data_IF_359976562161
#
_entry.id   IF_359976562161
#
_cell.length_a   1.000
_cell.length_b   1.000
_cell.length_c   1.000
_cell.angle_alpha   90.00
_cell.angle_beta   90.00
_cell.angle_gamma   90.00
#
_symmetry.space_group_name_H-M   'P 1'
#
loop_
_entity.id
_entity.type
_entity.pdbx_description
1 polymer ?
#
# COMPACT_ATOMS: atom_id res chain seq x y z
N UNK A 1 7.37 -5.67 20.28
CA UNK A 1 8.15 -7.16 20.49
C UNK A 1 8.54 -7.09 18.91
N UNK A 2 9.84 -6.92 18.33
CA UNK A 2 9.96 -6.89 16.55
C UNK A 2 10.73 -8.50 16.70
N UNK A 3 9.87 -9.03 15.40
CA UNK A 3 10.90 -10.24 15.32
C UNK A 3 11.57 -10.15 13.79
N UNK A 4 12.78 -9.92 14.17
CA UNK A 4 13.91 -9.66 13.12
C UNK A 4 13.78 -11.02 12.32
N UNK A 5 13.75 -10.54 10.68
CA UNK A 5 14.10 -11.34 9.80
C UNK A 5 14.68 -10.79 8.58
N UNK A 6 15.63 -11.14 7.95
CA UNK A 6 16.47 -9.88 7.42
C UNK A 6 16.50 -9.55 6.09
N UNK A 7 15.56 -9.14 5.85
CA UNK A 7 14.98 -7.38 4.82
C UNK A 7 14.81 -6.64 5.60
N UNK A 8 15.46 -5.23 5.06
CA UNK A 8 15.29 -4.48 5.84
C UNK A 8 13.69 -3.43 5.63
N UNK A 9 13.24 -3.91 7.28
CA UNK A 9 11.82 -3.66 7.13
C UNK A 9 11.76 -2.30 7.27
N UNK A 10 11.13 -1.04 6.69
CA UNK A 10 10.70 -0.10 7.14
C UNK A 10 9.25 -0.27 7.44
N UNK A 11 9.32 0.51 9.22
CA UNK A 11 7.39 0.52 9.37
C UNK A 11 7.42 2.12 9.06
N UNK A 12 6.44 2.67 8.36
CA UNK A 12 5.68 3.89 8.23
C UNK A 12 4.68 3.99 9.19
N UNK A 13 4.82 4.60 10.30
CA UNK A 13 3.77 4.71 10.90
C UNK A 13 3.36 5.95 11.40
N UNK A 14 3.91 7.17 10.70
CA UNK A 14 3.18 8.33 10.15
C UNK A 14 3.49 8.68 9.11
N UNK A 15 2.44 9.15 8.14
CA UNK A 15 2.62 9.48 6.77
C UNK A 15 3.06 10.56 6.51
N UNK A 16 5.07 10.43 6.50
CA UNK A 16 5.18 11.16 5.62
C UNK A 16 6.02 10.72 4.66
N UNK A 17 6.17 10.35 3.35
CA UNK A 17 6.37 9.49 2.66
C UNK A 17 7.93 10.01 2.80
N UNK A 18 8.55 9.09 3.85
CA UNK A 18 10.32 9.80 3.66
C UNK A 18 10.92 9.82 2.26
N UNK A 19 11.59 11.33 2.37
CA UNK A 19 12.12 11.09 0.79
C UNK A 19 12.93 10.30 0.98
N UNK A 20 13.50 9.48 1.61
CA UNK A 20 14.54 8.10 1.77
C UNK A 20 13.54 7.15 0.62
N UNK A 21 12.69 7.15 1.23
CA UNK A 21 11.95 6.22 0.77
C UNK A 21 11.70 6.60 -1.12
N UNK A 22 10.99 7.57 -1.68
CA UNK A 22 11.26 7.82 -2.76
C UNK A 22 12.60 7.03 -3.55
N UNK A 23 13.43 7.59 -2.92
CA UNK A 23 14.46 7.28 -3.30
C UNK A 23 15.21 6.06 -3.35
N UNK A 24 14.68 4.85 -2.00
CA UNK A 24 15.35 3.95 -1.92
C UNK A 24 14.17 2.64 -2.79
N UNK A 25 12.74 3.06 -3.63
CA UNK A 25 11.91 1.97 -3.75
C UNK A 25 12.63 0.96 -4.73
N UNK A 26 13.76 1.60 -5.36
CA UNK A 26 14.96 0.70 -6.13
C UNK A 26 15.52 -0.38 -5.93
N UNK A 27 15.55 0.00 -4.30
CA UNK A 27 17.00 -0.57 -3.41
C UNK A 27 15.77 -2.41 -2.95
N UNK A 28 14.45 -2.08 -2.75
CA UNK A 28 13.80 -3.40 -1.95
C UNK A 28 12.80 -4.08 -2.91
N UNK A 29 12.89 -5.32 -3.24
CA UNK A 29 12.21 -6.20 -4.16
C UNK A 29 10.48 -6.30 -3.41
N UNK A 30 10.71 -6.63 -2.23
CA UNK A 30 9.31 -6.37 -1.29
C UNK A 30 9.70 -5.32 -0.19
N UNK A 31 8.35 -4.74 -0.72
CA UNK A 31 7.93 -3.12 -0.02
C UNK A 31 6.75 -3.72 1.11
N UNK A 32 6.49 -3.55 2.68
CA UNK A 32 5.12 -3.90 2.83
C UNK A 32 4.56 -2.69 3.81
N UNK A 33 3.60 -2.05 3.17
CA UNK A 33 2.92 -0.74 4.14
C UNK A 33 1.74 -1.08 4.96
N UNK A 34 2.20 -0.47 5.99
CA UNK A 34 1.33 -0.97 7.56
C UNK A 34 0.29 0.25 7.25
N UNK A 35 -0.98 0.09 8.12
CA UNK A 35 -2.16 0.67 8.31
C UNK A 35 -1.85 1.81 7.02
N UNK A 36 -2.54 1.03 5.53
CA UNK A 36 -2.38 1.73 4.69
C UNK A 36 -4.11 2.91 4.78
N UNK A 37 -3.62 3.87 4.42
CA UNK A 37 -5.23 4.47 4.27
C UNK A 37 -6.01 5.10 5.39
N UNK A 38 -4.28 4.99 6.88
CA UNK A 38 -5.32 5.57 7.89
C UNK A 38 -5.20 6.76 8.21
N UNK A 39 -5.09 7.43 6.88
CA UNK A 39 -5.19 9.30 7.15
C UNK A 39 -5.24 9.21 5.67
N UNK A 40 -6.10 10.44 5.57
CA UNK A 40 -6.37 11.05 3.86
C UNK A 40 -5.26 11.55 3.31
N UNK A 41 -4.88 12.00 2.08
CA UNK A 41 -4.01 11.63 1.33
C UNK A 41 -4.16 13.67 1.17
N UNK A 42 -3.68 14.19 0.91
CA UNK A 42 -3.30 15.90 0.24
C UNK A 42 -2.91 15.40 -0.72
N UNK A 43 -3.63 15.74 -2.08
CA UNK A 43 -3.09 16.22 -3.55
C UNK A 43 -1.83 16.11 -4.07
N UNK A 44 -1.45 16.47 -2.73
CA UNK A 44 0.72 16.30 -3.69
C UNK A 44 0.97 14.97 -2.79
N UNK A 45 0.35 14.66 -1.71
CA UNK A 45 1.05 13.13 -1.51
C UNK A 45 0.22 12.27 -2.46
N UNK A 46 -0.96 12.18 -3.17
CA UNK A 46 -1.39 11.45 -3.85
C UNK A 46 -0.73 11.16 -5.18
N UNK A 47 0.32 12.45 -5.71
CA UNK A 47 0.83 12.68 -6.88
C UNK A 47 2.08 12.08 -6.58
N UNK A 48 2.72 12.11 -5.73
CA UNK A 48 4.10 11.33 -5.20
C UNK A 48 3.57 9.71 -4.94
N UNK A 49 2.16 9.68 -4.86
CA UNK A 49 2.28 7.79 -4.04
C UNK A 49 1.65 7.62 -5.68
N UNK A 50 1.35 8.23 -6.58
CA UNK A 50 0.89 8.09 -7.89
C UNK A 50 2.40 7.53 -8.63
N UNK A 51 3.57 8.54 -8.38
CA UNK A 51 4.70 7.81 -8.89
C UNK A 51 5.69 6.66 -8.42
N UNK A 52 5.38 6.50 -7.05
CA UNK A 52 5.74 5.37 -6.13
C UNK A 52 5.02 4.27 -6.83
N UNK A 53 3.55 4.03 -6.62
CA UNK A 53 2.75 2.80 -7.56
C UNK A 53 3.12 2.92 -8.65
N UNK A 54 3.62 3.40 -9.97
CA UNK A 54 3.99 3.63 -11.31
C UNK A 54 5.61 3.34 -11.22
N UNK A 55 5.86 3.20 -11.03
CA UNK A 55 7.77 2.62 -10.68
C UNK A 55 7.81 1.41 -10.64
N UNK A 56 6.69 1.26 -9.09
CA UNK A 56 6.77 -0.41 -8.76
C UNK A 56 5.79 -1.57 -9.21
N UNK A 57 5.04 -0.92 -9.80
CA UNK A 57 4.17 -1.85 -10.97
C UNK A 57 4.29 -2.65 -11.69
N UNK A 58 4.25 -3.89 -11.82
CA UNK A 58 4.87 -4.77 -12.68
C UNK A 58 6.69 -5.26 -12.19
N UNK A 59 7.19 -4.79 -11.67
CA UNK A 59 8.58 -4.30 -11.09
C UNK A 59 9.01 -5.37 -9.62
N UNK A 60 8.23 -4.62 -9.05
CA UNK A 60 8.68 -5.31 -7.41
C UNK A 60 7.53 -5.47 -6.80
N UNK A 61 7.25 -6.37 -5.69
CA UNK A 61 5.75 -6.99 -4.96
C UNK A 61 6.21 -5.68 -3.75
N UNK A 62 4.61 -5.14 -3.77
CA UNK A 62 4.34 -4.77 -2.71
C UNK A 62 3.28 -4.91 -1.51
N UNK A 63 3.16 -5.06 -0.53
CA UNK A 63 1.93 -5.46 0.50
C UNK A 63 1.49 -4.37 0.79
N UNK A 64 0.24 -4.00 1.10
CA UNK A 64 -0.84 -3.21 1.63
C UNK A 64 -1.45 -3.91 2.55
N UNK A 65 -1.45 -3.48 3.77
CA UNK A 65 -2.38 -3.72 5.10
C UNK A 65 -3.26 -2.51 5.58
N UNK A 66 -4.79 -2.80 5.12
CA UNK A 66 -5.51 -1.82 5.37
C UNK A 66 -6.77 -2.66 6.61
N UNK A 67 -7.48 -1.68 7.04
CA UNK A 67 -8.18 -1.75 7.62
C UNK A 67 -9.59 -1.23 6.83
N UNK A 68 -9.59 -0.56 5.70
CA UNK A 68 -10.36 -0.30 5.05
C UNK A 68 -10.67 -0.65 3.74
N UNK A 69 -11.68 -0.93 2.89
CA UNK A 69 -12.19 -1.34 1.91
C UNK A 69 -11.85 -0.30 0.98
N UNK A 70 -11.43 -1.16 -0.84
CA UNK A 70 -11.17 0.17 -1.96
C UNK A 70 -11.92 0.95 -2.23
N UNK A 71 -13.40 0.87 -1.34
CA UNK A 71 -14.03 2.04 -1.62
C UNK A 71 -13.54 3.31 -0.49
N UNK A 72 -12.96 2.77 0.90
CA UNK A 72 -12.75 3.73 1.79
C UNK A 72 -11.49 4.06 1.44
N UNK A 73 -10.30 3.24 -0.02
CA UNK A 73 -9.48 4.19 0.20
C UNK A 73 -9.28 4.82 -1.67
N UNK A 74 -10.24 4.78 -1.91
CA UNK A 74 -10.49 5.69 -3.13
C UNK A 74 -11.53 7.47 -2.73
N UNK A 75 -11.59 7.05 -1.15
CA UNK A 75 -12.41 8.40 -0.57
C UNK A 75 -11.16 9.18 0.29
N UNK A 76 -10.26 8.14 0.15
CA UNK A 76 -9.06 9.07 0.87
C UNK A 76 -7.56 9.60 0.51
N UNK A 77 -7.89 9.17 -0.85
CA UNK A 77 -7.00 9.74 -1.72
C UNK A 77 -7.46 10.53 -2.23
N UNK A 78 -8.88 11.28 -1.72
CA UNK A 78 -8.74 12.23 -2.52
C UNK A 78 -10.00 13.21 -4.12
N UNK A 79 -8.32 12.82 -4.87
CA UNK A 79 -8.86 13.38 -5.95
C UNK A 79 -9.27 12.81 -6.91
N UNK A 80 -10.36 12.08 -7.37
CA UNK A 80 -10.72 10.97 -8.17
C UNK A 80 -10.31 10.65 -9.20
N UNK A 81 -9.61 11.19 -9.75
CA UNK A 81 -8.82 10.89 -11.17
C UNK A 81 -7.65 10.13 -10.87
N UNK A 82 -6.87 10.79 -9.67
CA UNK A 82 -5.81 9.88 -9.23
C UNK A 82 -6.16 8.71 -8.48
N UNK A 83 -6.98 8.74 -7.82
CA UNK A 83 -7.77 8.15 -7.02
C UNK A 83 -7.84 6.93 -7.94
N UNK A 84 -8.72 6.47 -9.08
CA UNK A 84 -8.84 5.85 -9.79
C UNK A 84 -8.00 4.56 -10.42
N UNK A 85 -6.65 5.96 -11.16
CA UNK A 85 -5.45 6.26 -11.54
C UNK A 85 -4.85 4.99 -10.70
N UNK A 86 -4.65 5.30 -9.25
CA UNK A 86 -3.90 4.47 -8.16
C UNK A 86 -4.35 3.16 -8.02
N UNK A 87 -5.27 3.25 -7.86
CA UNK A 87 -6.31 1.63 -7.11
C UNK A 87 -6.37 0.56 -8.57
N UNK A 88 -6.42 1.02 -10.05
CA UNK A 88 -6.32 0.37 -11.14
C UNK A 88 -4.56 -0.37 -11.07
N UNK A 89 -3.81 0.44 -10.51
CA UNK A 89 -2.80 0.07 -10.91
C UNK A 89 -2.32 -1.01 -9.34
N UNK A 90 -3.17 -0.82 -8.34
CA UNK A 90 -2.44 -1.59 -7.27
C UNK A 90 -3.90 -3.05 -7.29
N UNK A 91 -5.09 -2.58 -7.54
CA UNK A 91 -5.98 -3.56 -7.70
C UNK A 91 -5.90 -4.84 -8.67
N UNK A 92 -5.73 -4.11 -10.06
CA UNK A 92 -5.41 -5.11 -11.07
C UNK A 92 -4.55 -6.26 -11.20
N UNK A 93 -3.65 -6.04 -10.29
CA UNK A 93 -2.65 -6.90 -10.08
C UNK A 93 -1.92 -7.50 -8.69
N UNK A 94 -3.22 -7.72 -8.01
CA UNK A 94 -3.11 -7.68 -6.63
C UNK A 94 -4.25 -9.04 -6.15
N UNK A 95 -3.72 -9.92 -5.14
CA UNK A 95 -4.46 -10.95 -4.65
C UNK A 95 -4.63 -10.39 -3.30
N UNK A 96 -6.04 -10.75 -3.10
CA UNK A 96 -6.67 -10.00 -1.81
C UNK A 96 -6.88 -10.97 -0.86
N UNK A 97 -5.83 -11.12 0.63
CA UNK A 97 -6.47 -11.64 1.33
C UNK A 97 -7.23 -11.01 2.71
N UNK A 98 -8.33 -11.33 2.68
CA UNK A 98 -9.21 -10.88 4.05
C UNK A 98 -8.47 -11.87 5.10
N UNK A 99 -8.91 -10.79 6.22
CA UNK A 99 -7.96 -11.29 7.69
C UNK A 99 -9.23 -11.30 8.62
N UNK A 100 -9.88 -11.78 9.30
CA UNK A 100 -11.51 -11.89 10.18
C UNK A 100 -10.53 -11.83 11.29
N UNK A 101 -11.44 -10.88 12.48
CA UNK A 101 -10.69 -11.77 14.07
C UNK A 101 -11.77 -12.37 14.48
N UNK A 102 -11.65 -13.42 15.46
CA UNK A 102 -12.57 -14.12 16.31
C UNK A 102 -12.57 -13.80 17.80
N UNK A 103 -13.87 -13.52 18.14
CA UNK A 103 -15.29 -13.70 17.46
C UNK A 103 -14.92 -12.52 16.60
N UNK A 104 -16.11 -12.87 15.26
CA UNK A 104 -16.00 -11.35 14.41
C UNK A 104 -17.00 -10.10 15.15
N UNK A 105 -15.77 -8.94 15.29
CA UNK A 105 -15.64 -7.82 16.01
C UNK A 105 -14.74 -6.94 14.94
N UNK A 106 -15.49 -6.11 14.32
CA UNK A 106 -14.09 -4.95 14.24
C UNK A 106 -14.34 -5.20 12.75
N UNK A 107 -13.74 -4.53 11.80
CA UNK A 107 -13.58 -4.46 10.65
C UNK A 107 -12.50 -5.23 9.90
N UNK A 108 -12.47 -5.96 8.82
CA UNK A 108 -11.61 -6.97 8.06
C UNK A 108 -10.47 -6.15 7.55
N UNK A 109 -9.71 -6.52 7.79
CA UNK A 109 -8.03 -6.21 7.41
C UNK A 109 -7.86 -6.94 5.64
N UNK A 110 -7.57 -5.86 4.96
CA UNK A 110 -7.69 -6.51 3.55
C UNK A 110 -6.12 -6.04 3.55
N UNK A 111 -5.48 -7.69 3.49
CA UNK A 111 -4.09 -7.89 2.79
C UNK A 111 -4.37 -7.63 1.18
N UNK A 112 -3.05 -6.87 0.67
CA UNK A 112 -3.45 -6.82 -1.24
C UNK A 112 -1.82 -7.17 -1.54
N UNK A 113 -1.41 -8.04 -1.88
CA UNK A 113 -0.14 -8.51 -2.52
C UNK A 113 0.14 -7.52 -4.08
N UNK A 114 0.66 -7.04 -4.62
CA UNK A 114 0.96 -7.03 -6.02
C UNK A 114 2.08 -7.50 -6.34
N UNK A 115 1.83 -8.79 -6.84
CA UNK A 115 2.41 -9.69 -7.39
C UNK A 115 3.49 -9.45 -8.37
N UNK A 116 4.54 -9.92 -8.71
CA UNK A 116 5.84 -9.43 -9.55
C UNK A 116 5.50 -11.04 -10.63
N UNK A 117 4.85 -11.55 -10.49
CA UNK A 117 4.44 -12.90 -11.17
C UNK A 117 3.73 -12.74 -12.09
N UNK A 118 3.77 -12.06 -13.05
CA UNK A 118 3.64 -12.56 -14.63
C UNK A 118 3.93 -13.72 -14.70
N UNK A 119 3.57 -14.87 -14.49
CA UNK A 119 3.90 -16.45 -15.00
C UNK A 119 3.07 -16.25 -15.99
#
# INVERSE_FOLDING_TARGET
>A
MALKTGANRCRIGEIVFPKELVQSERKYQLLIIDEWMLVALTETEAKDLLGIIHYRHKRASTIFCSQFSYAGWNAKIGEPVLADAILDRIVHYSDVVEIHSYPKKGNTMELITSSRFDI
#
